data_IF_114362034770
#
_entry.id   IF_114362034770
#
_cell.length_a   1.000
_cell.length_b   1.000
_cell.length_c   1.000
_cell.angle_alpha   90.00
_cell.angle_beta   90.00
_cell.angle_gamma   90.00
#
_symmetry.space_group_name_H-M   'P 1'
#
loop_
_entity.id
_entity.type
_entity.pdbx_description
1 polymer ?
#
# COMPACT_ATOMS: atom_id res chain seq x y z
N UNK A 1 27.43 19.50 13.18
CA UNK A 1 26.47 18.42 13.38
C UNK A 1 25.17 19.03 13.18
N UNK A 2 24.33 20.15 12.44
CA UNK A 2 23.06 20.61 12.13
C UNK A 2 23.05 20.66 10.12
N UNK A 3 24.16 19.84 9.58
CA UNK A 3 23.61 20.02 8.62
C UNK A 3 23.47 18.97 7.06
N UNK A 4 22.88 17.76 7.68
CA UNK A 4 22.92 16.11 6.90
C UNK A 4 20.92 16.61 7.23
N UNK A 5 20.59 16.81 8.13
CA UNK A 5 18.36 17.01 7.97
C UNK A 5 18.16 17.92 7.15
N UNK A 6 19.06 18.81 5.87
CA UNK A 6 18.38 19.93 5.02
C UNK A 6 18.49 19.10 4.00
N UNK A 7 19.37 17.74 3.88
CA UNK A 7 19.22 17.57 2.45
C UNK A 7 17.98 16.38 1.97
N UNK A 8 17.39 15.80 3.36
CA UNK A 8 15.81 14.90 3.06
C UNK A 8 15.16 15.63 2.54
N UNK A 9 15.24 16.76 3.09
CA UNK A 9 14.16 17.80 2.93
C UNK A 9 13.85 18.42 1.61
N UNK A 10 15.00 17.79 0.59
CA UNK A 10 14.64 18.62 -0.77
C UNK A 10 14.65 17.15 -1.51
N UNK A 11 14.37 16.33 -1.26
CA UNK A 11 13.52 15.02 -2.24
C UNK A 11 12.08 14.67 -1.75
N UNK A 12 11.26 15.24 -2.49
CA UNK A 12 9.88 15.34 -2.11
C UNK A 12 8.98 13.62 -2.42
N UNK A 13 8.90 13.58 -1.07
CA UNK A 13 8.24 12.27 -1.37
C UNK A 13 8.91 11.51 0.19
N UNK A 14 10.26 11.69 0.70
CA UNK A 14 10.50 10.71 1.77
C UNK A 14 9.99 11.43 2.95
N UNK A 15 9.39 10.20 3.94
CA UNK A 15 8.85 10.45 5.46
C UNK A 15 9.41 9.15 5.83
N UNK A 16 10.16 9.88 7.04
CA UNK A 16 10.93 8.51 7.88
C UNK A 16 9.72 8.38 9.32
N UNK A 17 9.35 7.03 9.19
CA UNK A 17 8.29 6.86 10.17
C UNK A 17 8.37 6.23 11.54
N UNK A 18 9.18 5.76 11.68
CA UNK A 18 10.45 5.29 12.62
C UNK A 18 11.59 4.88 11.89
N UNK A 19 12.17 4.64 13.25
CA UNK A 19 13.78 4.24 12.93
C UNK A 19 14.06 3.41 11.97
N UNK A 20 13.39 2.43 12.13
CA UNK A 20 13.75 1.01 10.96
C UNK A 20 12.46 0.98 9.70
N UNK A 21 11.45 2.16 9.50
CA UNK A 21 10.43 2.10 8.51
C UNK A 21 10.93 3.95 7.57
N UNK A 22 10.90 3.30 6.53
CA UNK A 22 10.70 4.55 5.51
C UNK A 22 9.75 4.32 4.45
N UNK A 23 9.01 5.29 3.96
CA UNK A 23 7.90 5.80 3.25
C UNK A 23 8.60 6.57 2.03
N UNK A 24 8.51 6.05 0.74
CA UNK A 24 8.86 6.87 -0.40
C UNK A 24 7.80 7.26 -1.00
N UNK A 25 7.18 8.42 -1.43
CA UNK A 25 6.30 8.44 -2.09
C UNK A 25 6.61 8.52 -3.67
N UNK A 26 6.20 7.63 -4.44
CA UNK A 26 6.51 7.45 -6.11
C UNK A 26 4.96 8.13 -6.43
N UNK A 27 5.20 9.39 -6.99
CA UNK A 27 4.33 9.73 -7.49
C UNK A 27 2.69 10.50 -6.67
N UNK A 28 1.63 9.36 -6.20
CA UNK A 28 0.38 9.49 -5.54
C UNK A 28 0.46 8.30 -4.66
N UNK A 29 1.71 7.01 -4.62
CA UNK A 29 1.92 5.52 -3.86
C UNK A 29 2.90 6.03 -3.22
N UNK A 30 2.50 5.18 -1.71
CA UNK A 30 3.85 5.12 -0.82
C UNK A 30 4.40 3.92 -1.32
N UNK A 31 5.71 3.23 -1.19
CA UNK A 31 6.53 2.13 -1.49
C UNK A 31 6.92 2.62 0.07
N UNK A 32 7.22 1.56 1.11
CA UNK A 32 7.58 0.87 2.21
C UNK A 32 8.92 0.39 2.53
N UNK A 33 9.99 0.61 2.85
CA UNK A 33 11.22 0.14 3.44
C UNK A 33 11.43 -0.02 4.67
N UNK A 34 11.34 -1.51 5.48
CA UNK A 34 11.53 -1.50 6.62
C UNK A 34 12.61 -2.98 6.82
N UNK A 35 13.39 -1.53 7.68
CA UNK A 35 14.76 -2.61 8.31
C UNK A 35 15.54 -1.24 9.01
N UNK A 36 16.37 -1.83 9.53
CA UNK A 36 17.12 -0.55 10.15
C UNK A 36 18.42 -0.42 9.55
N UNK A 37 18.82 1.29 9.35
CA UNK A 37 19.61 1.57 8.42
C UNK A 37 20.92 0.81 8.68
N UNK A 38 21.50 0.32 7.77
CA UNK A 38 23.08 -0.06 7.34
C UNK A 38 22.70 -2.01 7.77
N UNK A 39 21.63 -2.36 8.28
CA UNK A 39 21.24 -4.05 7.88
C UNK A 39 21.04 -4.13 6.81
N UNK A 40 21.52 -5.56 6.64
CA UNK A 40 21.11 -6.50 5.28
C UNK A 40 19.84 -7.15 5.87
N UNK A 41 19.53 -7.29 6.63
CA UNK A 41 17.93 -8.10 6.90
C UNK A 41 16.89 -6.59 6.41
N UNK A 42 16.20 -6.20 5.46
CA UNK A 42 15.16 -5.70 5.37
C UNK A 42 14.33 -6.19 3.81
N UNK A 43 13.33 -5.26 4.31
CA UNK A 43 12.21 -5.40 3.09
C UNK A 43 11.68 -4.63 2.60
N UNK A 44 11.07 -4.56 0.76
CA UNK A 44 10.29 -3.87 0.54
C UNK A 44 9.29 -3.84 0.32
N UNK A 45 8.01 -3.29 0.45
CA UNK A 45 6.42 -3.37 0.72
C UNK A 45 6.13 -2.46 -0.81
N UNK A 46 5.60 -2.63 -1.43
CA UNK A 46 4.97 -2.56 -2.51
C UNK A 46 6.22 -2.20 -3.37
N UNK A 47 6.20 -1.84 -4.70
CA UNK A 47 7.21 -1.02 -5.44
C UNK A 47 6.69 0.30 -6.23
N UNK A 48 5.50 0.89 -5.91
CA UNK A 48 5.03 2.32 -6.36
C UNK A 48 4.81 2.02 -8.21
N UNK A 49 4.44 3.18 -8.40
CA UNK A 49 4.04 3.58 -10.25
C UNK A 49 5.34 3.29 -11.35
N UNK A 50 5.08 2.46 -12.17
CA UNK A 50 5.97 2.66 -13.42
C UNK A 50 7.26 3.88 -13.44
N UNK A 51 8.29 3.72 -13.91
CA UNK A 51 9.19 4.41 -13.70
C UNK A 51 9.97 5.26 -12.85
N UNK A 52 9.85 4.50 -11.69
CA UNK A 52 10.50 4.79 -10.20
C UNK A 52 11.65 3.89 -9.92
N UNK A 53 11.74 3.31 -10.96
CA UNK A 53 12.80 1.63 -10.26
C UNK A 53 14.00 2.34 -9.99
N UNK A 54 14.45 3.59 -10.57
CA UNK A 54 15.85 4.41 -10.44
C UNK A 54 16.20 5.13 -8.85
N UNK A 55 14.48 5.74 -8.52
CA UNK A 55 14.78 6.68 -7.66
C UNK A 55 14.43 5.47 -6.20
N UNK A 56 13.97 3.80 -6.38
CA UNK A 56 14.12 3.25 -5.33
C UNK A 56 15.04 2.60 -4.79
N UNK A 57 15.56 2.49 -5.80
CA UNK A 57 17.21 1.83 -5.99
C UNK A 57 18.25 2.61 -5.62
N UNK A 58 17.96 3.49 -5.32
CA UNK A 58 18.83 5.02 -5.20
C UNK A 58 18.84 5.09 -3.80
N UNK A 59 17.18 5.17 -3.58
CA UNK A 59 16.65 5.00 -1.63
C UNK A 59 17.70 3.85 -0.87
N UNK A 60 17.00 2.64 -1.72
CA UNK A 60 17.51 1.86 -1.06
C UNK A 60 19.03 1.59 -0.58
N UNK A 61 19.64 2.00 -2.12
CA UNK A 61 21.27 2.12 -1.67
C UNK A 61 21.88 2.99 -0.69
N UNK A 62 21.13 4.09 -0.55
CA UNK A 62 21.75 4.90 0.41
C UNK A 62 21.36 4.74 1.93
N UNK A 63 20.47 3.64 1.88
CA UNK A 63 19.64 3.09 3.67
C UNK A 63 20.60 1.59 4.07
N UNK A 64 20.70 0.93 2.67
CA UNK A 64 21.03 -0.36 2.48
C UNK A 64 22.56 -0.99 2.23
N UNK A 65 23.18 -1.56 3.01
CA UNK A 65 24.29 -2.03 1.66
C UNK A 65 24.56 -3.13 1.04
N UNK A 66 22.89 -3.64 0.65
CA UNK A 66 22.69 -4.55 -0.14
C UNK A 66 21.28 -4.92 -0.39
N UNK A 67 20.76 -5.47 -1.30
CA UNK A 67 19.47 -6.24 -1.85
C UNK A 67 18.46 -6.26 -0.59
N UNK A 68 16.97 -6.25 -0.73
CA UNK A 68 16.17 -6.97 0.29
C UNK A 68 16.49 -8.35 0.54
N UNK A 69 15.63 -8.56 1.01
CA UNK A 69 15.52 -9.81 1.63
C UNK A 69 14.25 -10.29 0.48
N UNK A 70 13.38 -9.77 0.54
CA UNK A 70 11.93 -9.74 -0.12
C UNK A 70 11.34 -8.71 -0.65
N UNK A 71 10.39 -8.51 -1.77
CA UNK A 71 9.67 -7.76 -1.87
C UNK A 71 8.22 -8.21 -1.46
N UNK A 72 7.58 -7.59 -0.86
CA UNK A 72 6.04 -7.85 -0.12
C UNK A 72 5.09 -7.11 -1.26
N UNK A 73 3.93 -7.71 -1.86
CA UNK A 73 2.97 -6.40 -2.25
C UNK A 73 1.52 -7.16 -1.74
N UNK A 74 1.16 -5.90 -1.23
CA UNK A 74 0.09 -5.59 -0.41
C UNK A 74 -1.30 -6.21 -1.12
N UNK A 75 -0.93 -5.93 -2.65
CA UNK A 75 -1.83 -6.69 -3.73
C UNK A 75 -1.49 -5.77 -5.27
N UNK A 76 -2.28 -6.25 -6.41
CA UNK A 76 -1.37 -6.39 -8.04
C UNK A 76 -2.27 -5.29 -8.55
N UNK A 77 -2.51 -3.87 -8.03
CA UNK A 77 -2.87 -3.09 -8.87
C UNK A 77 -1.07 -2.00 -9.74
N UNK A 78 -1.87 -1.44 -10.60
CA UNK A 78 -0.43 -0.79 -11.38
C UNK A 78 0.30 0.07 -10.84
N UNK A 79 -0.57 0.73 -9.89
CA UNK A 79 0.37 1.40 -8.84
C UNK A 79 1.28 1.10 -7.45
N UNK A 80 0.90 -0.37 -7.55
CA UNK A 80 1.48 -1.13 -6.01
C UNK A 80 3.02 -1.93 -6.68
N UNK A 81 2.51 -2.51 -8.80
CA UNK A 81 3.80 -3.22 -8.76
C UNK A 81 4.17 -2.62 -10.23
N UNK A 82 4.16 -1.37 -10.38
CA UNK A 82 4.65 -0.83 -11.14
C UNK A 82 6.08 -0.98 -12.01
N UNK A 83 6.93 -1.11 -10.76
CA UNK A 83 8.49 -1.38 -11.03
C UNK A 83 8.89 -2.65 -10.53
N UNK A 84 7.90 -3.88 -10.28
CA UNK A 84 8.18 -4.72 -9.40
C UNK A 84 9.22 -6.19 -10.30
N UNK A 85 9.14 -5.86 -11.76
CA UNK A 85 9.64 -7.06 -12.23
C UNK A 85 10.92 -6.24 -12.57
N UNK A 86 11.39 -4.75 -12.79
CA UNK A 86 12.42 -3.87 -13.06
C UNK A 86 12.99 -4.99 -11.76
N UNK A 87 13.06 -4.60 -10.33
CA UNK A 87 13.62 -4.39 -9.16
C UNK A 87 13.56 -5.89 -8.73
N UNK A 88 13.02 -6.84 -8.76
CA UNK A 88 13.22 -8.21 -8.84
C UNK A 88 14.44 -8.54 -10.02
N UNK A 89 14.70 -8.41 -10.91
CA UNK A 89 15.68 -8.65 -11.95
C UNK A 89 16.83 -7.98 -11.20
N UNK A 90 16.59 -6.83 -11.02
CA UNK A 90 18.01 -6.15 -10.64
C UNK A 90 18.57 -6.44 -9.15
N UNK A 91 17.97 -7.03 -8.18
CA UNK A 91 17.88 -7.64 -6.99
C UNK A 91 18.41 -9.07 -6.99
N UNK A 92 17.47 -9.74 -7.53
CA UNK A 92 17.20 -11.52 -7.61
C UNK A 92 16.74 -11.76 -6.58
N UNK A 93 15.85 -11.44 -6.09
CA UNK A 93 15.10 -11.67 -4.95
C UNK A 93 13.92 -11.94 -4.71
N UNK A 94 13.03 -13.44 -4.03
CA UNK A 94 11.96 -13.17 -3.65
C UNK A 94 10.42 -12.51 -3.96
N UNK A 95 9.64 -12.46 -4.92
CA UNK A 95 8.29 -11.49 -4.52
C UNK A 95 7.16 -12.72 -3.68
N UNK A 96 6.54 -11.91 -2.72
CA UNK A 96 5.67 -12.76 -2.09
C UNK A 96 4.40 -11.58 -1.95
N UNK A 97 3.18 -12.25 -2.06
CA UNK A 97 1.81 -11.95 -2.38
C UNK A 97 0.67 -12.69 -1.46
N UNK A 98 -0.35 -12.61 -1.35
CA UNK A 98 -1.33 -13.29 -0.08
C UNK A 98 -1.68 -14.38 -1.79
N UNK A 99 -1.58 -15.81 -1.74
CA UNK A 99 -2.73 -16.73 -2.55
C UNK A 99 -3.80 -15.90 -3.63
N UNK A 100 -4.31 -15.79 -3.31
CA UNK A 100 -5.62 -14.93 -4.36
C UNK A 100 -5.25 -13.89 -5.12
N UNK A 101 -3.82 -13.50 -4.65
CA UNK A 101 -3.31 -12.30 -5.54
C UNK A 101 -2.86 -12.97 -6.62
N UNK A 102 -2.36 -14.12 -6.34
CA UNK A 102 -1.27 -14.68 -7.45
C UNK A 102 -1.49 -14.94 -8.98
N UNK A 103 -2.87 -15.56 -9.27
CA UNK A 103 -3.53 -15.34 -10.87
C UNK A 103 -3.70 -14.05 -11.67
N UNK A 104 -3.79 -12.63 -10.57
CA UNK A 104 -2.94 -11.48 -11.21
C UNK A 104 -1.78 -11.19 -11.49
N UNK A 105 -0.59 -12.02 -10.86
CA UNK A 105 0.66 -11.50 -10.70
C UNK A 105 1.46 -12.30 -11.77
N UNK A 106 0.97 -13.33 -12.27
CA UNK A 106 1.29 -14.38 -13.18
C UNK A 106 0.93 -14.89 -14.44
N UNK A 107 0.08 -13.34 -14.53
CA UNK A 107 -0.29 -13.49 -16.20
C UNK A 107 -1.68 -14.36 -16.31
N UNK A 108 -2.41 -15.42 -15.50
CA UNK A 108 -3.81 -15.54 -15.30
C UNK A 108 -4.63 -15.30 -15.69
N UNK A 109 -5.23 -14.01 -14.94
CA UNK A 109 -6.34 -13.35 -14.81
C UNK A 109 -5.97 -11.86 -14.78
N UNK A 110 -6.70 -11.00 -15.16
CA UNK A 110 -7.00 -9.75 -15.09
C UNK A 110 -7.76 -9.16 -14.09
N UNK A 111 -7.46 -8.27 -13.61
CA UNK A 111 -8.45 -7.67 -12.68
C UNK A 111 -9.77 -7.13 -12.96
N UNK A 112 -10.78 -6.91 -12.23
CA UNK A 112 -11.93 -6.32 -12.37
C UNK A 112 -11.29 -4.86 -13.12
N UNK A 113 -12.30 -4.13 -13.85
CA UNK A 113 -11.47 -3.12 -14.72
C UNK A 113 -12.48 -1.68 -13.79
N UNK A 114 -11.80 -1.02 -13.65
CA UNK A 114 -12.13 0.24 -12.85
C UNK A 114 -13.36 0.68 -12.82
N UNK A 115 -14.39 1.06 -11.88
CA UNK A 115 -15.40 1.63 -12.04
C UNK A 115 -15.98 3.22 -12.35
N UNK A 116 -15.66 3.69 -12.86
CA UNK A 116 -15.23 5.40 -13.46
C UNK A 116 -17.04 6.20 -12.66
N UNK A 117 -17.66 5.63 -12.48
CA UNK A 117 -19.11 5.93 -12.41
C UNK A 117 -19.22 6.78 -10.73
N UNK A 118 -17.92 6.32 -10.46
CA UNK A 118 -18.14 6.08 -8.41
C UNK A 118 -17.05 7.54 -8.35
N UNK A 119 -17.89 8.13 -6.94
CA UNK A 119 -16.72 9.01 -6.58
C UNK A 119 -16.90 10.63 -7.50
N UNK A 120 -17.50 10.49 -8.25
CA UNK A 120 -17.82 11.91 -9.27
C UNK A 120 -16.38 12.92 -9.34
N UNK A 121 -15.55 12.34 -9.07
CA UNK A 121 -13.69 13.29 -8.95
C UNK A 121 -13.39 12.81 -10.57
N UNK A 122 -12.39 13.92 -10.87
CA UNK A 122 -11.70 14.01 -11.85
C UNK A 122 -10.71 12.21 -12.06
N UNK A 123 -10.21 11.46 -11.13
CA UNK A 123 -9.60 10.75 -11.24
C UNK A 123 -10.20 9.45 -11.66
N UNK A 124 -11.48 9.15 -11.00
CA UNK A 124 -12.54 8.30 -11.15
C UNK A 124 -12.84 8.37 -12.19
N UNK A 125 -12.94 9.23 -12.83
CA UNK A 125 -13.56 9.73 -13.93
C UNK A 125 -12.74 8.96 -15.58
N UNK A 126 -11.33 9.28 -15.40
CA UNK A 126 -10.10 8.74 -15.73
C UNK A 126 -9.81 7.09 -15.52
N UNK A 127 -10.35 6.86 -14.86
CA UNK A 127 -9.77 5.42 -13.79
C UNK A 127 -10.12 4.25 -15.16
N UNK A 128 -11.44 4.82 -16.19
CA UNK A 128 -11.03 3.51 -17.16
C UNK A 128 -10.36 3.22 -18.13
N UNK A 129 -8.89 4.32 -18.08
CA UNK A 129 -7.51 3.97 -18.70
C UNK A 129 -6.54 3.45 -17.62
N UNK A 130 -6.85 3.50 -16.42
CA UNK A 130 -6.17 2.55 -15.23
C UNK A 130 -6.07 1.03 -15.83
N UNK A 131 -4.22 1.04 -15.88
CA UNK A 131 -4.08 -0.46 -16.32
C UNK A 131 -5.36 -1.90 -15.25
N UNK A 132 -5.17 -2.32 -15.68
CA UNK A 132 -6.13 -3.58 -15.09
C UNK A 132 -5.45 -5.39 -15.45
N UNK A 133 -4.35 -5.21 -16.59
CA UNK A 133 -4.03 -6.41 -16.87
C UNK A 133 -3.21 -6.69 -15.80
N UNK A 134 -3.48 -8.16 -16.25
CA UNK A 134 -2.15 -8.93 -15.38
C UNK A 134 -0.95 -8.39 -15.47
N UNK A 135 -0.07 -8.42 -14.38
CA UNK A 135 1.51 -8.69 -14.95
C UNK A 135 2.23 -10.35 -14.54
N UNK A 136 3.02 -10.94 -14.93
CA UNK A 136 4.01 -12.16 -15.04
C UNK A 136 5.05 -11.82 -14.39
N UNK A 137 5.18 -12.70 -13.14
CA UNK A 137 6.37 -12.74 -12.48
C UNK A 137 6.71 -14.15 -12.64
N UNK A 138 5.78 -15.00 -13.25
CA UNK A 138 6.47 -16.22 -13.55
C UNK A 138 6.77 -17.41 -12.23
N UNK A 139 7.76 -18.16 -12.09
CA UNK A 139 8.14 -18.76 -10.71
C UNK A 139 8.90 -17.88 -9.91
N UNK A 140 8.40 -16.40 -9.85
CA UNK A 140 9.87 -15.63 -9.13
C UNK A 140 9.04 -15.10 -7.76
N UNK A 141 7.62 -15.27 -8.26
CA UNK A 141 6.45 -14.75 -6.85
C UNK A 141 6.08 -16.38 -6.12
N UNK A 142 5.80 -16.17 -4.73
CA UNK A 142 5.28 -16.75 -3.82
C UNK A 142 4.27 -16.38 -2.80
N UNK A 143 3.45 -17.45 -2.48
CA UNK A 143 2.36 -17.20 -1.31
C UNK A 143 3.40 -16.44 -0.03
N UNK A 144 2.76 -15.65 0.45
CA UNK A 144 2.78 -15.46 1.91
C UNK A 144 2.69 -16.58 2.80
N UNK A 145 3.62 -16.93 4.05
CA UNK A 145 3.26 -17.91 4.78
C UNK A 145 2.32 -18.00 5.55
N UNK A 146 1.71 -19.03 5.59
CA UNK A 146 0.26 -19.53 6.41
C UNK A 146 0.26 -19.22 7.69
N UNK A 147 1.72 -19.04 8.85
CA UNK A 147 2.13 -18.33 9.86
C UNK A 147 1.49 -17.28 10.04
N UNK A 148 1.43 -16.50 8.93
CA UNK A 148 1.06 -14.57 8.90
C UNK A 148 2.33 -13.90 9.09
N UNK A 149 4.13 -15.27 9.17
CA UNK A 149 5.04 -14.40 8.80
C UNK A 149 5.84 -13.59 8.13
N UNK A 150 6.47 -12.76 7.98
CA UNK A 150 6.87 -11.68 6.75
C UNK A 150 8.12 -12.33 6.65
N UNK A 151 8.69 -12.56 5.52
CA UNK A 151 9.84 -13.02 5.21
C UNK A 151 10.71 -12.18 5.31
N UNK A 152 11.89 -12.30 6.15
CA UNK A 152 13.17 -11.17 6.28
C UNK A 152 12.64 -10.00 7.42
N UNK A 153 11.78 -10.47 7.95
CA UNK A 153 11.15 -9.56 9.00
C UNK A 153 10.43 -9.57 10.35
N UNK A 154 10.82 -10.58 11.16
CA UNK A 154 10.36 -11.82 11.83
C UNK A 154 9.05 -10.76 13.16
N UNK A 155 9.46 -9.24 13.06
CA UNK A 155 8.64 -8.55 14.21
C UNK A 155 7.11 -8.31 12.92
N UNK A 156 6.99 -8.72 12.11
CA UNK A 156 6.17 -8.41 11.40
C UNK A 156 5.01 -9.56 11.07
N UNK A 157 3.77 -8.70 10.87
CA UNK A 157 2.94 -10.17 10.30
C UNK A 157 1.92 -9.31 9.55
N UNK A 158 1.40 -10.27 8.39
CA UNK A 158 0.44 -10.05 7.48
C UNK A 158 -0.57 -10.72 8.03
N UNK A 159 -1.60 -9.35 7.74
CA UNK A 159 -3.05 -9.47 7.90
C UNK A 159 -3.92 -9.54 6.65
N UNK A 160 -4.30 -10.47 6.49
CA UNK A 160 -5.79 -10.26 5.56
C UNK A 160 -6.87 -9.37 5.46
N UNK A 161 -6.64 -8.36 4.69
CA UNK A 161 -7.77 -7.38 4.70
C UNK A 161 -7.88 -7.12 3.22
N UNK A 162 -8.86 -8.17 2.68
CA UNK A 162 -9.77 -8.36 1.23
C UNK A 162 -10.86 -7.02 1.40
N UNK A 163 -11.81 -6.99 -0.02
CA UNK A 163 -12.26 -5.57 -0.45
C UNK A 163 -11.97 -5.30 -1.15
N UNK A 164 -10.91 -4.38 -1.52
CA UNK A 164 -10.27 -3.60 -2.37
C UNK A 164 -9.98 -4.50 -3.31
N UNK A 165 -8.97 -5.93 -3.23
CA UNK A 165 -8.84 -6.61 -3.77
C UNK A 165 -9.14 -8.36 -2.90
N UNK A 166 -9.35 -8.90 -3.94
CA UNK A 166 -9.38 -10.49 -2.83
C UNK A 166 -8.73 -11.14 -2.11
N UNK A 167 -7.24 -10.79 -2.54
CA UNK A 167 -6.03 -10.96 -1.67
C UNK A 167 -5.46 -10.22 -0.83
N UNK A 168 -5.98 -8.65 -1.07
CA UNK A 168 -5.58 -7.61 -0.36
C UNK A 168 -4.89 -7.84 1.08
N UNK A 169 -3.70 -7.69 1.50
CA UNK A 169 -2.84 -7.39 3.11
C UNK A 169 -2.39 -6.17 3.32
N UNK A 170 -2.73 -6.48 4.63
CA UNK A 170 -1.35 -5.12 5.69
C UNK A 170 -0.41 -5.64 6.36
N UNK A 171 0.41 -4.92 6.56
CA UNK A 171 1.44 -5.39 7.95
C UNK A 171 1.29 -4.82 9.20
N UNK A 172 1.38 -5.40 10.05
CA UNK A 172 1.01 -5.20 11.37
C UNK A 172 2.47 -5.66 12.19
N UNK A 173 2.90 -4.42 12.94
CA UNK A 173 3.84 -5.09 14.16
C UNK A 173 3.04 -4.66 15.53
N UNK A 174 3.28 -5.65 16.04
CA UNK A 174 2.44 -5.71 17.62
C UNK A 174 3.29 -4.90 18.63
N UNK A 175 4.31 -4.58 18.85
CA UNK A 175 5.61 -4.55 19.67
C UNK A 175 4.91 -2.56 19.49
N UNK A 176 4.94 -1.87 18.59
CA UNK A 176 4.62 -0.57 18.20
C UNK A 176 3.31 0.00 17.88
N UNK A 177 3.03 -1.08 17.60
CA UNK A 177 1.39 -1.04 17.10
C UNK A 177 1.31 0.06 15.44
N UNK A 178 2.31 -0.52 14.44
CA UNK A 178 2.26 0.41 13.44
C UNK A 178 1.93 -0.56 12.58
N UNK A 179 0.48 -0.18 11.61
CA UNK A 179 0.27 -0.81 10.58
C UNK A 179 0.78 -0.28 9.37
N UNK A 180 1.22 -0.98 8.00
CA UNK A 180 1.36 -0.89 6.47
C UNK A 180 -0.10 -1.30 5.83
N UNK A 181 -1.29 -0.02 5.78
CA UNK A 181 -2.07 -0.63 5.48
C UNK A 181 -2.59 -0.91 4.29
N UNK A 182 -1.81 -0.31 3.10
CA UNK A 182 -2.12 -0.79 1.92
C UNK A 182 -2.91 -0.16 1.43
N UNK A 183 -3.85 -0.41 0.83
CA UNK A 183 -5.61 0.39 -0.05
C UNK A 183 -6.38 -0.33 0.74
N UNK A 184 -6.51 -0.74 2.14
CA UNK A 184 -7.55 -1.55 2.63
C UNK A 184 -8.55 -0.02 3.29
N UNK A 185 -7.41 1.06 3.74
CA UNK A 185 -7.93 2.42 3.75
C UNK A 185 -6.87 3.60 3.49
N UNK A 186 -6.99 4.77 3.00
CA UNK A 186 -6.25 5.60 2.70
C UNK A 186 -6.29 6.91 3.41
N UNK A 187 -5.41 7.80 3.23
CA UNK A 187 -5.34 9.21 3.74
C UNK A 187 -5.64 10.11 2.90
N UNK A 188 -5.79 9.83 1.96
CA UNK A 188 -6.08 10.94 0.62
C UNK A 188 -7.51 10.70 0.09
N UNK A 189 -8.27 11.39 -0.10
CA UNK A 189 -9.66 11.20 -0.77
C UNK A 189 -9.10 11.12 -2.76
N UNK A 190 -8.75 9.72 -3.23
CA UNK A 190 -8.47 9.64 -4.21
C UNK A 190 -9.30 9.70 -5.69
N UNK A 191 -10.39 9.69 -5.51
CA UNK A 191 -11.20 10.39 -6.39
C UNK A 191 -11.43 12.39 -6.93
N UNK A 192 -10.87 12.65 -6.10
CA UNK A 192 -10.76 14.29 -5.94
C UNK A 192 -9.07 14.77 -6.37
N UNK A 193 -8.90 15.06 -7.51
CA UNK A 193 -7.49 15.66 -8.10
C UNK A 193 -7.02 16.86 -6.82
N UNK A 194 -8.11 17.41 -6.39
CA UNK A 194 -7.60 18.25 -5.69
C UNK A 194 -7.22 17.75 -3.87
N UNK A 195 -7.43 17.13 -4.09
CA UNK A 195 -7.49 15.77 -2.73
C UNK A 195 -6.28 15.57 -2.85
N UNK A 196 -5.96 14.53 -3.72
CA UNK A 196 -4.67 14.19 -4.00
C UNK A 196 -3.75 15.25 -4.18
N UNK A 197 -3.73 16.18 -4.70
CA UNK A 197 -2.63 17.36 -4.86
C UNK A 197 -2.18 18.00 -3.39
N UNK A 198 -3.54 18.00 -2.58
CA UNK A 198 -3.26 18.85 -1.24
C UNK A 198 -3.22 17.93 -0.43
N UNK A 199 -3.10 16.85 -0.54
CA UNK A 199 -3.10 15.58 0.63
C UNK A 199 -3.31 15.83 1.83
N UNK A 200 -4.91 16.31 1.96
CA UNK A 200 -5.76 16.30 3.13
C UNK A 200 -5.57 14.76 4.07
N UNK A 201 -5.38 15.18 5.33
CA UNK A 201 -5.28 14.29 6.51
C UNK A 201 -6.46 13.92 6.77
N UNK A 202 -6.95 13.29 5.98
CA UNK A 202 -8.51 12.72 6.51
C UNK A 202 -8.43 10.92 6.17
N UNK A 203 -8.88 9.90 6.81
CA UNK A 203 -8.80 8.65 6.73
C UNK A 203 -10.61 8.09 5.96
N UNK A 204 -9.97 7.93 4.62
CA UNK A 204 -11.26 7.41 3.91
C UNK A 204 -11.01 5.57 3.62
N UNK A 205 -12.33 5.46 3.73
CA UNK A 205 -12.20 3.93 2.90
C UNK A 205 -10.90 3.77 1.59
N UNK A 206 -11.23 2.12 1.15
CA UNK A 206 -10.71 1.59 0.05
C UNK A 206 -11.28 2.86 -1.51
N UNK A 207 -9.90 2.98 -2.51
CA UNK A 207 -10.22 3.45 -3.47
C UNK A 207 -11.60 3.40 -4.11
N UNK A 208 -12.46 3.94 -4.48
CA UNK A 208 -13.83 3.86 -4.54
C UNK A 208 -14.01 2.66 -6.21
N UNK A 209 -13.15 3.02 -7.04
CA UNK A 209 -13.24 2.71 -8.26
C UNK A 209 -12.61 1.27 -8.85
N UNK A 210 -11.83 0.97 -7.90
CA UNK A 210 -11.10 -0.37 -7.76
C UNK A 210 -11.77 -1.13 -6.58
N UNK A 211 -12.44 -0.77 -5.97
CA UNK A 211 -13.05 -2.09 -4.94
C UNK A 211 -14.13 -2.45 -4.99
N UNK A 212 -14.09 -3.87 -4.72
CA UNK A 212 -15.01 -4.95 -5.81
C UNK A 212 -15.87 -5.72 -4.35
N UNK A 213 -15.36 -5.50 -3.41
CA UNK A 213 -16.34 -6.06 -2.09
C UNK A 213 -16.35 -4.74 -1.01
N UNK A 214 -17.25 -4.52 -1.20
CA UNK A 214 -17.40 -3.12 0.00
C UNK A 214 -17.57 -3.80 1.36
N UNK A 215 -18.37 -4.92 1.48
CA UNK A 215 -19.13 -5.65 3.20
C UNK A 215 -17.72 -6.04 3.45
N UNK A 216 -16.33 -6.86 2.43
CA UNK A 216 -15.10 -7.21 2.83
C UNK A 216 -14.35 -5.76 3.21
N UNK A 217 -14.51 -5.22 2.74
CA UNK A 217 -14.06 -3.70 3.01
C UNK A 217 -14.37 -2.97 4.29
N UNK A 218 -15.56 -3.26 4.69
CA UNK A 218 -15.94 -2.72 5.73
C UNK A 218 -15.65 -3.54 7.08
N UNK A 219 -15.54 -4.87 6.75
CA UNK A 219 -14.76 -6.40 7.80
C UNK A 219 -13.43 -5.86 7.95
N UNK A 220 -12.65 -5.50 6.62
CA UNK A 220 -11.45 -4.89 6.66
C UNK A 220 -11.10 -4.06 7.98
N UNK A 221 -11.92 -2.96 7.57
CA UNK A 221 -11.63 -1.44 8.48
C UNK A 221 -11.98 -1.71 9.74
N UNK A 222 -12.80 -2.82 10.21
CA UNK A 222 -13.33 -3.28 11.53
C UNK A 222 -12.21 -4.14 12.14
N UNK A 223 -11.98 -4.79 11.70
CA UNK A 223 -10.40 -5.61 11.78
C UNK A 223 -9.19 -4.71 12.45
N UNK A 224 -9.10 -3.55 11.47
CA UNK A 224 -7.87 -2.79 11.52
C UNK A 224 -8.15 -2.35 12.97
N UNK A 225 -9.37 -1.40 12.78
CA UNK A 225 -9.39 -0.64 14.31
C UNK A 225 -9.21 -1.74 15.41
N UNK A 226 -9.94 -2.58 15.51
CA UNK A 226 -9.56 -3.85 16.74
C UNK A 226 -7.84 -4.29 16.87
N UNK A 227 -7.16 -3.62 15.87
CA UNK A 227 -5.77 -3.81 16.50
C UNK A 227 -5.36 -2.67 16.92
N UNK A 228 -6.11 -1.05 16.86
CA UNK A 228 -5.78 -0.53 17.67
C UNK A 228 -4.16 0.44 16.88
N UNK A 229 -4.21 0.54 15.61
CA UNK A 229 -2.99 0.99 15.28
C UNK A 229 -2.47 2.09 16.17
N UNK A 230 -1.19 2.88 16.18
CA UNK A 230 -0.65 3.84 16.58
C UNK A 230 -0.38 4.83 15.62
N UNK A 231 0.16 4.36 14.42
CA UNK A 231 0.77 4.68 13.37
C UNK A 231 0.21 4.09 12.41
N UNK A 232 -0.08 4.66 11.15
CA UNK A 232 -0.75 3.76 9.65
C UNK A 232 -0.28 4.57 8.62
N UNK A 233 0.35 3.49 8.11
CA UNK A 233 1.06 4.22 6.76
C UNK A 233 0.08 3.40 5.59
N UNK A 234 -0.58 4.08 4.55
CA UNK A 234 -1.42 3.93 3.39
C UNK A 234 -0.77 3.87 2.54
N UNK A 235 -1.03 3.28 1.71
CA UNK A 235 -0.99 3.18 -0.06
C UNK A 235 -0.89 4.47 -0.45
N UNK A 236 -1.90 4.96 -0.30
CA UNK A 236 -2.21 6.75 -1.04
C UNK A 236 -2.09 7.46 0.37
N UNK A 237 -1.13 9.20 0.31
CA UNK A 237 -1.52 9.82 1.14
C UNK A 237 -0.41 9.66 2.53
N UNK A 238 -0.84 10.51 3.44
CA UNK A 238 0.66 11.09 4.48
C UNK A 238 0.65 9.43 5.91
N UNK A 239 1.26 9.79 5.99
CA UNK A 239 1.04 8.50 7.49
C UNK A 239 0.54 9.72 8.60
N UNK A 240 -0.58 8.80 9.30
CA UNK A 240 -0.99 8.87 10.00
C UNK A 240 -1.16 8.50 11.51
N UNK A 241 -1.25 9.56 12.58
CA UNK A 241 -0.82 8.96 14.18
C UNK A 241 -1.97 9.76 15.07
N UNK A 242 -1.48 8.86 16.39
CA UNK A 242 -2.07 9.49 17.84
C UNK A 242 -3.56 9.46 17.39
N UNK A 243 -4.61 10.94 18.49
CA UNK A 243 -5.91 10.84 18.53
C UNK A 243 -6.36 11.01 17.20
N UNK A 244 -5.75 11.67 16.33
CA UNK A 244 -6.46 11.87 15.25
C UNK A 244 -7.04 10.40 13.83
N UNK A 245 -5.50 9.52 14.47
CA UNK A 245 -5.82 8.42 13.53
C UNK A 245 -6.79 7.55 14.17
N UNK A 246 -7.00 7.34 15.67
CA UNK A 246 -8.18 6.34 16.38
C UNK A 246 -9.61 7.08 16.57
N UNK A 247 -9.85 8.31 16.37
CA UNK A 247 -10.94 8.86 15.83
C UNK A 247 -11.45 8.64 14.70
N UNK A 248 -10.19 8.75 13.58
CA UNK A 248 -10.82 8.72 11.89
C UNK A 248 -11.18 7.26 12.06
N UNK A 249 -10.16 6.24 11.92
CA UNK A 249 -10.40 5.23 12.32
C UNK A 249 -11.92 4.66 12.91
N UNK A 250 -12.63 5.10 14.14
CA UNK A 250 -13.37 4.87 14.70
C UNK A 250 -14.91 5.27 14.06
N UNK A 251 -14.26 6.58 13.09
CA UNK A 251 -15.68 7.26 12.20
C UNK A 251 -15.95 6.57 11.08
N UNK A 252 -14.77 6.15 10.63
CA UNK A 252 -14.63 5.30 9.40
C UNK A 252 -15.47 3.75 9.53
N UNK A 253 -15.37 3.32 10.76
CA UNK A 253 -16.02 2.05 10.73
C UNK A 253 -17.58 2.40 11.03
N UNK A 254 -18.26 3.20 11.91
CA UNK A 254 -19.60 3.70 12.58
C UNK A 254 -20.33 4.04 11.12
N UNK A 255 -19.96 4.79 9.84
CA UNK A 255 -20.31 5.66 9.27
C UNK A 255 -19.56 5.14 7.89
N UNK A 256 -19.19 3.65 7.80
CA UNK A 256 -18.64 3.41 6.55
C UNK A 256 -19.46 3.13 5.36
N UNK A 257 -20.57 3.07 5.47
CA UNK A 257 -21.45 2.84 4.11
C UNK A 257 -22.16 4.69 3.84
N UNK A 258 -22.03 5.63 4.58
CA UNK A 258 -22.23 6.59 4.46
C UNK A 258 -20.96 7.00 3.74
N UNK A 259 -19.78 7.03 4.02
CA UNK A 259 -18.82 7.61 3.87
C UNK A 259 -17.61 7.12 3.11
N UNK A 260 -17.96 5.62 2.82
CA UNK A 260 -16.70 4.95 2.37
C UNK A 260 -17.42 4.41 0.56
N UNK A 261 -18.90 4.02 0.78
CA UNK A 261 -19.34 2.95 0.00
C UNK A 261 -20.24 4.39 -1.25
N UNK A 262 -19.82 4.14 -2.46
CA UNK A 262 -20.43 4.81 -3.44
C UNK A 262 -22.05 4.61 -3.65
N UNK A 263 -22.80 6.04 -3.88
CA UNK A 263 -24.32 5.70 -3.87
C UNK A 263 -24.90 5.03 -4.72
N UNK A 264 -24.09 4.83 -5.93
CA UNK A 264 -23.66 4.13 -7.20
C UNK A 264 -22.69 3.30 -7.95
N UNK A 265 -22.93 2.28 -8.65
CA UNK A 265 -21.65 1.43 -9.11
C UNK A 265 -21.42 0.58 -9.83
N UNK A 266 -20.72 -0.28 -10.63
CA UNK A 266 -21.38 -1.28 -11.19
C UNK A 266 -20.75 -2.36 -10.04
N UNK A 267 -20.17 -2.24 -8.59
CA UNK A 267 -19.55 -2.85 -7.15
C UNK A 267 -20.24 -2.68 -6.35
N UNK A 268 -21.54 -1.98 -6.39
CA UNK A 268 -22.09 -1.42 -5.19
C UNK A 268 -23.44 -2.41 -5.30
N UNK A 269 -23.98 -3.37 -4.34
CA UNK A 269 -25.29 -3.85 -4.31
C UNK A 269 -26.71 -2.61 -3.73
#
# INVERSE_FOLDING_TARGET
MASDNLITAGMTGLEEVAHDILSLRTLFVNVVFIGEPGSRNWVLVDTGVASFTDQILHVASERFPGPPSAIILTHGHFDHVGTVIELEQFWGVPVYAHPLELPYLTGVKDYPPADPSVGGGLMARLSFTYPNEAINLDDRIFSLPDDHSIPGVSAWKWIHTPGHTPGHVSLFREEDRILIAGDAIVTVKQESLWSVLLQDKQLHGPPAYFTTDWQAAHQSVRHIRRLQPKVVVTGHGHTLTGDMLRGSLKQLDLEFEETAVPDHGKYVD
#
